data_IF_000322759960
#
_entry.id   IF_000322759960
#
_cell.length_a   1.000
_cell.length_b   1.000
_cell.length_c   1.000
_cell.angle_alpha   90.00
_cell.angle_beta   90.00
_cell.angle_gamma   90.00
#
_symmetry.space_group_name_H-M   'P 1'
#
loop_
_entity.id
_entity.type
_entity.pdbx_description
1 polymer ?
#
# COMPACT_ATOMS: atom_id res chain seq x y z
N UNK A 1 -43.13 -14.25 -14.63
CA UNK A 1 -42.37 -12.90 -13.88
C UNK A 1 -41.15 -13.09 -12.86
N UNK A 2 -40.31 -12.91 -13.82
CA UNK A 2 -38.96 -13.29 -13.50
C UNK A 2 -38.55 -12.23 -14.45
N UNK A 3 -37.47 -11.27 -14.53
CA UNK A 3 -36.26 -10.83 -13.23
C UNK A 3 -36.51 -9.38 -13.14
N UNK A 4 -36.47 -8.98 -12.38
CA UNK A 4 -35.40 -7.52 -11.72
C UNK A 4 -34.24 -7.49 -12.54
N UNK A 5 -34.25 -7.25 -13.58
CA UNK A 5 -32.76 -6.63 -13.98
C UNK A 5 -32.56 -5.76 -13.33
N UNK A 6 -32.12 -5.62 -12.17
CA UNK A 6 -31.31 -4.37 -11.29
C UNK A 6 -30.21 -4.13 -12.06
N UNK A 7 -29.74 -3.07 -13.10
CA UNK A 7 -28.62 -2.95 -14.04
C UNK A 7 -27.92 -2.63 -12.59
N UNK A 8 -26.77 -3.48 -12.46
CA UNK A 8 -25.75 -2.42 -11.54
C UNK A 8 -24.97 -1.91 -12.07
N UNK A 9 -25.68 -0.60 -11.74
CA UNK A 9 -24.01 0.91 -12.32
C UNK A 9 -23.31 0.25 -11.63
N UNK A 10 -22.19 0.37 -12.80
CA UNK A 10 -20.65 -0.22 -12.29
C UNK A 10 -19.52 1.11 -11.41
N UNK A 11 -18.95 0.55 -10.70
CA UNK A 11 -18.05 1.58 -9.79
C UNK A 11 -17.80 2.45 -10.44
N UNK A 12 -17.13 3.69 -10.14
CA UNK A 12 -16.61 4.61 -10.74
C UNK A 12 -14.70 4.72 -9.96
N UNK A 13 -13.80 4.99 -11.15
CA UNK A 13 -12.48 5.61 -10.82
C UNK A 13 -12.45 6.92 -11.42
N UNK A 14 -12.15 7.79 -10.27
CA UNK A 14 -11.48 9.22 -10.61
C UNK A 14 -10.15 9.59 -10.59
N UNK A 15 -9.83 10.14 -11.93
CA UNK A 15 -8.73 11.17 -11.28
C UNK A 15 -8.93 12.54 -11.62
N UNK A 16 -8.06 12.92 -10.95
CA UNK A 16 -7.60 14.36 -10.37
C UNK A 16 -6.58 14.96 -10.82
N UNK A 17 -6.59 15.51 -11.67
CA UNK A 17 -5.02 15.84 -12.37
C UNK A 17 -5.50 18.23 -12.74
N UNK A 18 -4.41 18.44 -12.72
CA UNK A 18 -4.08 20.15 -13.62
C UNK A 18 -2.81 20.04 -14.35
N UNK A 19 -2.99 18.33 -15.02
CA UNK A 19 -2.05 18.81 -16.51
C UNK A 19 -2.56 18.26 -17.48
N UNK A 20 -2.18 19.20 -18.50
CA UNK A 20 -2.84 19.20 -20.15
C UNK A 20 -1.65 17.39 -20.52
N UNK A 21 -0.87 16.91 -19.77
CA UNK A 21 -0.09 16.05 -20.21
C UNK A 21 -0.85 14.49 -20.14
N UNK A 22 -1.50 14.19 -19.30
CA UNK A 22 -2.54 13.18 -18.56
C UNK A 22 -3.15 12.92 -20.06
N UNK A 23 -3.65 13.91 -20.90
CA UNK A 23 -3.81 13.36 -22.48
C UNK A 23 -3.09 12.32 -23.11
N UNK A 24 -1.81 12.31 -22.70
CA UNK A 24 -0.69 10.89 -23.36
C UNK A 24 -0.05 10.11 -22.32
N UNK A 25 -0.03 10.27 -21.09
CA UNK A 25 0.13 9.44 -20.26
C UNK A 25 -0.86 8.08 -20.44
N UNK A 26 0.11 6.68 -20.96
CA UNK A 26 0.06 5.59 -20.09
C UNK A 26 0.63 5.34 -18.76
N UNK A 27 -0.44 5.82 -17.92
CA UNK A 27 -0.15 5.25 -16.59
C UNK A 27 0.68 4.29 -15.98
N UNK A 28 1.98 4.71 -16.41
CA UNK A 28 3.29 3.03 -16.14
C UNK A 28 2.92 3.25 -14.92
N UNK A 29 2.56 2.10 -13.99
CA UNK A 29 2.55 1.25 -12.98
C UNK A 29 4.21 0.81 -12.88
N UNK A 30 5.12 1.79 -12.33
CA UNK A 30 6.45 1.36 -12.36
C UNK A 30 6.27 0.03 -11.41
N UNK A 31 6.06 -0.90 -11.58
CA UNK A 31 5.85 -2.25 -10.54
C UNK A 31 5.31 -2.02 -9.04
N UNK A 32 3.57 -1.55 -8.79
CA UNK A 32 3.27 -1.62 -8.35
C UNK A 32 2.34 -3.40 -8.89
N UNK A 33 2.34 -4.75 -8.23
CA UNK A 33 1.79 -5.77 -8.65
C UNK A 33 0.83 -5.78 -9.41
N UNK A 34 0.19 -5.89 -10.36
CA UNK A 34 -0.90 -5.71 -11.04
C UNK A 34 -1.52 -6.91 -10.33
N UNK A 35 -2.13 -6.88 -9.17
CA UNK A 35 -2.94 -8.22 -8.99
C UNK A 35 -3.43 -7.28 -7.29
N UNK A 36 -3.20 -6.17 -6.97
CA UNK A 36 -3.33 -5.88 -5.60
C UNK A 36 -3.73 -4.45 -5.45
N UNK A 37 -3.19 -3.11 -6.16
CA UNK A 37 -3.11 -1.88 -6.32
C UNK A 37 -3.62 -1.95 -7.75
N UNK A 38 -4.48 -2.29 -8.52
CA UNK A 38 -4.74 -2.16 -9.81
C UNK A 38 -5.42 -3.90 -9.87
N UNK A 39 -7.39 -2.92 -9.73
CA UNK A 39 -8.33 -4.12 -10.07
C UNK A 39 -8.40 -3.78 -11.84
N UNK A 40 -9.47 -4.48 -12.61
CA UNK A 40 -10.12 -4.35 -13.79
C UNK A 40 -11.19 -3.43 -12.95
N UNK A 41 -10.80 -2.07 -13.35
CA UNK A 41 -12.57 -1.04 -12.79
C UNK A 41 -12.68 -0.36 -14.56
N UNK A 42 -14.01 -0.18 -14.66
CA UNK A 42 -15.05 0.11 -15.85
C UNK A 42 -15.56 1.68 -15.47
N UNK A 43 -15.73 2.10 -16.38
CA UNK A 43 -15.96 4.12 -16.17
C UNK A 43 -15.09 4.64 -15.39
N UNK A 44 -13.84 4.97 -16.17
CA UNK A 44 -12.83 6.47 -15.47
C UNK A 44 -13.03 7.44 -16.33
N UNK A 45 -13.04 8.37 -14.86
CA UNK A 45 -13.73 9.57 -14.88
C UNK A 45 -12.50 10.38 -14.94
N UNK A 46 -11.57 10.91 -15.97
CA UNK A 46 -10.55 11.74 -15.79
C UNK A 46 -11.12 13.47 -15.47
N UNK A 47 -10.67 13.86 -14.77
CA UNK A 47 -11.17 15.63 -14.48
C UNK A 47 -9.71 15.93 -14.44
N UNK A 48 -9.19 16.96 -15.49
CA UNK A 48 -8.48 17.64 -16.05
C UNK A 48 -8.61 19.44 -16.11
N UNK A 49 -9.84 19.41 -16.67
CA UNK A 49 -10.29 21.29 -16.74
C UNK A 49 -10.59 22.09 -15.38
N UNK A 50 -10.98 21.89 -14.42
CA UNK A 50 -11.04 22.12 -12.71
C UNK A 50 -10.33 23.24 -12.38
N UNK A 51 -10.37 24.21 -12.33
CA UNK A 51 -9.78 25.35 -11.42
C UNK A 51 -9.32 25.78 -10.26
N UNK A 52 -10.50 25.34 -9.15
CA UNK A 52 -10.45 25.26 -7.73
C UNK A 52 -11.18 23.84 -6.81
N UNK A 53 -10.78 24.28 -5.47
CA UNK A 53 -11.03 22.87 -4.90
C UNK A 53 -12.61 23.13 -4.73
N UNK A 54 -13.75 24.28 -4.81
CA UNK A 54 -14.48 24.14 -4.32
C UNK A 54 -15.49 23.85 -5.80
N UNK A 55 -14.77 24.08 -7.03
CA UNK A 55 -15.23 23.64 -8.10
C UNK A 55 -15.54 21.53 -8.60
N UNK A 56 -14.76 21.18 -7.56
CA UNK A 56 -14.60 19.56 -7.10
C UNK A 56 -15.71 19.05 -6.64
N UNK A 57 -15.42 19.70 -5.36
CA UNK A 57 -16.49 19.18 -4.37
C UNK A 57 -18.07 19.52 -4.78
N UNK A 58 -18.68 20.57 -5.75
CA UNK A 58 -19.87 20.83 -5.84
C UNK A 58 -20.54 20.08 -6.85
N UNK A 59 -19.34 19.13 -7.64
CA UNK A 59 -19.86 18.37 -8.84
C UNK A 59 -19.89 16.67 -8.75
N UNK A 60 -19.01 16.70 -7.49
CA UNK A 60 -18.76 15.02 -7.16
C UNK A 60 -20.18 14.38 -6.96
N UNK A 61 -21.39 14.89 -7.01
CA UNK A 61 -22.51 14.06 -6.70
C UNK A 61 -23.18 14.46 -7.88
N UNK A 62 -22.70 15.32 -9.13
CA UNK A 62 -23.26 15.03 -10.23
C UNK A 62 -22.50 14.00 -11.10
N UNK A 63 -21.16 13.69 -10.75
CA UNK A 63 -20.36 12.79 -11.44
C UNK A 63 -21.15 11.42 -10.90
N UNK A 64 -20.75 11.12 -9.49
CA UNK A 64 -21.83 9.88 -9.27
C UNK A 64 -23.19 9.41 -9.38
N UNK A 65 -23.83 10.56 -9.82
CA UNK A 65 -25.14 10.72 -9.81
C UNK A 65 -26.15 10.20 -8.50
N UNK A 66 -27.21 9.77 -8.75
CA UNK A 66 -28.09 8.92 -7.60
C UNK A 66 -27.76 7.90 -6.78
N UNK A 67 -27.38 6.95 -7.57
CA UNK A 67 -26.72 5.47 -7.65
C UNK A 67 -25.21 4.76 -7.66
N UNK A 68 -24.22 6.23 -8.01
CA UNK A 68 -23.55 5.74 -7.96
C UNK A 68 -22.44 5.65 -6.64
N UNK A 69 -21.56 4.28 -6.50
CA UNK A 69 -20.57 4.04 -5.74
C UNK A 69 -19.25 4.44 -6.29
N UNK A 70 -18.34 5.51 -5.79
CA UNK A 70 -17.24 5.87 -5.84
C UNK A 70 -16.24 4.69 -4.99
N UNK A 71 -15.08 3.75 -6.33
CA UNK A 71 -14.53 2.69 -5.31
C UNK A 71 -13.06 2.95 -5.42
N UNK A 72 -12.72 3.65 -6.08
CA UNK A 72 -11.37 4.18 -6.56
C UNK A 72 -10.85 5.87 -6.85
N UNK A 73 -10.13 6.44 -6.14
CA UNK A 73 -9.82 7.73 -6.32
C UNK A 73 -8.45 7.81 -6.22
N UNK A 74 -7.71 8.37 -7.49
CA UNK A 74 -6.40 8.85 -7.91
C UNK A 74 -6.48 10.61 -7.94
N UNK A 75 -5.92 11.26 -7.08
CA UNK A 75 -5.28 12.52 -6.55
C UNK A 75 -3.80 12.73 -7.07
N UNK A 76 -3.80 13.78 -8.17
CA UNK A 76 -2.26 14.06 -8.42
C UNK A 76 -2.52 15.80 -8.47
N UNK A 77 -3.11 16.20 -7.47
CA UNK A 77 -3.21 17.62 -6.98
C UNK A 77 -2.62 17.63 -5.70
N UNK A 78 -1.90 18.44 -5.13
CA UNK A 78 -1.30 18.71 -4.01
C UNK A 78 -2.19 19.45 -3.10
N UNK A 79 -2.89 18.86 -2.40
CA UNK A 79 -3.93 19.73 -1.36
C UNK A 79 -3.69 19.48 -0.08
N UNK A 80 -4.10 20.81 0.65
CA UNK A 80 -3.60 20.47 2.17
C UNK A 80 -4.75 19.40 2.79
N UNK A 81 -4.02 18.42 3.76
CA UNK A 81 -4.62 17.56 3.93
C UNK A 81 -5.62 16.58 3.11
N UNK A 82 -6.00 17.61 2.38
CA UNK A 82 -7.16 16.80 1.30
C UNK A 82 -8.55 17.15 2.21
N UNK A 83 -9.10 18.19 2.33
CA UNK A 83 -10.40 18.35 3.72
C UNK A 83 -11.51 17.70 3.23
N UNK A 84 -11.76 17.99 1.59
CA UNK A 84 -12.70 17.52 0.74
C UNK A 84 -13.41 15.77 0.96
N UNK A 85 -12.04 15.28 1.35
CA UNK A 85 -12.34 13.83 1.71
C UNK A 85 -13.06 13.32 3.44
N UNK A 86 -12.95 14.21 3.93
CA UNK A 86 -14.25 14.16 4.60
C UNK A 86 -15.58 14.64 4.48
N UNK A 87 -15.94 14.59 3.36
CA UNK A 87 -17.16 14.75 2.74
C UNK A 87 -17.98 13.44 3.01
N UNK A 88 -19.38 12.48 3.00
CA UNK A 88 -20.09 12.21 3.22
C UNK A 88 -19.90 10.59 1.69
N UNK A 89 -20.27 11.06 0.84
CA UNK A 89 -19.55 11.20 -0.60
C UNK A 89 -18.12 10.14 -0.78
N UNK A 90 -17.48 10.27 -0.10
CA UNK A 90 -16.09 9.54 -0.43
C UNK A 90 -16.22 8.46 1.22
N UNK A 91 -16.56 8.38 1.82
CA UNK A 91 -16.44 7.32 3.03
C UNK A 91 -16.66 6.33 2.47
N UNK A 92 -17.59 5.38 1.54
CA UNK A 92 -17.70 4.69 0.39
C UNK A 92 -16.11 4.27 -0.39
N UNK A 93 -15.26 4.72 -0.48
CA UNK A 93 -14.00 4.53 -1.02
C UNK A 93 -13.02 3.53 -0.49
N UNK A 94 -12.83 2.25 -1.68
CA UNK A 94 -11.82 1.26 -1.02
C UNK A 94 -10.71 1.49 -1.49
N UNK A 95 -10.49 2.17 -2.35
CA UNK A 95 -9.12 2.30 -3.10
C UNK A 95 -8.88 4.01 -3.06
N UNK A 96 -7.61 4.72 -2.29
CA UNK A 96 -7.17 5.79 -2.15
C UNK A 96 -6.03 6.10 -2.50
N UNK A 97 -5.51 7.10 -3.48
CA UNK A 97 -4.16 7.15 -3.74
C UNK A 97 -3.92 8.26 -4.30
N UNK A 98 -3.16 9.13 -3.15
CA UNK A 98 -2.59 10.40 -3.04
C UNK A 98 -1.16 10.65 -3.76
N UNK A 99 -0.92 11.32 -4.37
CA UNK A 99 0.15 11.65 -5.02
C UNK A 99 0.70 12.59 -5.06
N UNK A 100 2.10 12.94 -4.99
CA UNK A 100 3.10 14.09 -4.47
C UNK A 100 1.93 14.98 -3.31
N UNK A 101 1.68 14.26 -2.37
CA UNK A 101 1.00 14.76 -1.44
C UNK A 101 1.76 15.49 -0.79
N UNK A 102 2.43 16.57 -1.04
CA UNK A 102 3.36 17.15 -0.24
C UNK A 102 3.05 17.89 1.14
N UNK A 103 1.79 18.51 0.91
CA UNK A 103 1.00 19.28 1.94
C UNK A 103 0.33 18.49 3.04
N UNK A 104 0.26 17.47 2.93
CA UNK A 104 -0.30 16.07 3.61
C UNK A 104 0.52 16.09 5.30
N UNK A 105 -0.23 16.20 6.30
CA UNK A 105 -0.01 16.06 7.45
C UNK A 105 -0.88 16.21 8.38
N UNK A 106 -1.61 15.33 8.08
CA UNK A 106 -2.66 14.56 8.78
C UNK A 106 -3.89 13.70 8.09
N UNK A 107 -5.19 13.04 8.62
CA UNK A 107 -5.50 11.89 8.16
C UNK A 107 -6.70 12.13 8.41
N UNK A 108 -7.59 13.17 8.50
CA UNK A 108 -8.61 13.46 9.36
C UNK A 108 -10.08 12.41 9.03
N UNK A 109 -9.92 12.32 7.46
CA UNK A 109 -11.04 11.42 6.74
C UNK A 109 -10.72 9.91 7.01
N UNK A 110 -10.04 9.32 7.39
CA UNK A 110 -9.43 8.10 7.48
C UNK A 110 -10.22 7.05 8.07
N UNK A 111 -10.53 7.73 9.73
CA UNK A 111 -11.79 6.77 10.34
C UNK A 111 -13.18 6.69 10.01
N UNK A 112 -13.53 7.55 8.96
CA UNK A 112 -14.84 7.51 8.53
C UNK A 112 -14.83 6.26 6.89
N UNK A 113 -13.58 6.21 6.59
CA UNK A 113 -12.96 5.22 5.64
C UNK A 113 -13.66 3.54 5.58
N UNK A 114 -14.91 3.67 5.98
CA UNK A 114 -14.87 1.91 6.86
C UNK A 114 -14.18 0.85 5.78
N UNK A 115 -14.67 1.30 4.39
CA UNK A 115 -14.26 -0.02 3.46
C UNK A 115 -13.04 0.14 2.44
N UNK A 116 -12.24 1.05 3.30
CA UNK A 116 -10.93 1.29 2.57
C UNK A 116 -9.88 0.11 2.61
N UNK A 117 -9.44 -0.39 1.38
CA UNK A 117 -8.53 -1.43 1.26
C UNK A 117 -7.23 -1.08 0.58
N UNK A 118 -7.33 -0.30 0.17
CA UNK A 118 -5.60 0.38 -0.67
C UNK A 118 -5.85 1.84 -0.26
N UNK A 119 -4.24 1.83 0.26
CA UNK A 119 -3.93 3.41 0.45
C UNK A 119 -2.65 3.25 0.26
N UNK A 120 -2.55 4.54 -0.78
CA UNK A 120 -0.94 4.86 -1.15
C UNK A 120 -1.40 6.24 -0.82
N UNK A 121 0.15 6.92 -0.14
CA UNK A 121 0.57 8.27 -0.04
C UNK A 121 1.89 8.28 -1.01
N UNK A 122 1.93 9.10 -1.46
CA UNK A 122 3.37 9.61 -1.99
C UNK A 122 3.72 10.90 -1.77
N UNK A 123 5.06 10.92 -1.80
CA UNK A 123 5.47 12.28 -1.58
C UNK A 123 5.07 13.14 -0.41
N UNK A 124 4.14 12.75 0.72
CA UNK A 124 3.86 13.39 1.75
C UNK A 124 5.02 13.53 3.12
N UNK A 125 5.84 14.29 2.36
CA UNK A 125 7.53 14.81 3.35
C UNK A 125 7.00 14.82 5.08
N UNK A 126 5.74 15.26 5.15
CA UNK A 126 5.79 15.62 6.97
C UNK A 126 5.06 14.82 7.27
N UNK A 127 4.21 13.66 6.96
CA UNK A 127 3.31 12.74 7.24
C UNK A 127 3.76 11.98 8.84
N UNK A 128 5.52 11.72 8.68
CA UNK A 128 6.24 11.21 9.44
C UNK A 128 6.11 11.38 10.82
N UNK A 129 6.51 13.49 10.53
CA UNK A 129 6.83 14.11 11.98
C UNK A 129 5.49 14.62 12.43
N UNK A 130 4.33 14.35 12.04
CA UNK A 130 2.93 15.03 12.06
C UNK A 130 2.24 14.73 12.83
N UNK A 131 0.83 15.12 12.70
CA UNK A 131 -0.33 13.83 13.73
C UNK A 131 -0.98 13.07 12.70
N UNK A 132 -0.62 12.99 11.15
CA UNK A 132 -1.04 12.08 10.22
C UNK A 132 -0.70 10.63 10.23
N UNK A 133 0.56 10.85 10.85
CA UNK A 133 1.22 9.02 11.17
C UNK A 133 -0.15 8.11 12.08
N UNK A 134 -0.26 9.19 13.18
CA UNK A 134 -1.51 9.38 14.24
C UNK A 134 -2.66 8.83 13.84
N UNK A 135 -3.15 9.50 12.69
CA UNK A 135 -4.15 9.14 12.45
C UNK A 135 -4.36 7.97 11.51
N UNK A 136 -3.14 7.32 10.76
CA UNK A 136 -3.42 6.45 9.98
C UNK A 136 -3.08 5.16 10.85
N UNK A 137 -2.38 5.30 12.31
CA UNK A 137 -2.48 4.13 13.35
C UNK A 137 -3.84 4.02 14.35
N UNK A 138 -4.54 5.25 14.25
CA UNK A 138 -5.89 4.70 15.28
C UNK A 138 -7.07 3.86 13.50
N UNK A 139 -6.54 4.46 12.61
CA UNK A 139 -7.43 4.09 11.80
C UNK A 139 -6.80 2.46 11.45
N UNK A 140 -5.86 2.04 11.40
CA UNK A 140 -5.66 0.25 11.24
C UNK A 140 -5.78 -0.16 13.34
N UNK A 141 -5.52 0.62 13.93
CA UNK A 141 -6.52 0.00 15.06
C UNK A 141 -7.61 -0.20 15.27
N UNK A 142 -8.89 0.58 14.71
CA UNK A 142 -10.30 0.67 14.43
C UNK A 142 -10.52 -0.45 13.39
N UNK A 143 -9.69 -0.56 12.50
CA UNK A 143 -9.85 -1.96 11.51
C UNK A 143 -9.64 -3.40 12.14
N UNK A 144 -8.45 -3.42 13.25
CA UNK A 144 -8.39 -4.78 13.75
C UNK A 144 -9.66 -5.12 14.64
N UNK A 145 -9.88 -4.40 15.50
CA UNK A 145 -11.01 -3.71 16.46
C UNK A 145 -11.90 -4.76 15.51
N UNK A 146 -12.88 -4.14 14.57
CA UNK A 146 -13.68 -4.26 13.79
C UNK A 146 -13.99 -6.10 13.18
N UNK A 147 -12.30 -6.74 12.80
CA UNK A 147 -11.84 -7.61 12.51
C UNK A 147 -12.19 -8.39 13.78
N UNK A 148 -11.55 -8.40 14.92
CA UNK A 148 -12.13 -9.47 15.84
C UNK A 148 -13.45 -9.28 16.38
N UNK A 149 -13.90 -8.19 16.11
CA UNK A 149 -15.71 -8.69 16.16
C UNK A 149 -16.51 -9.24 15.27
N UNK A 150 -15.90 -9.27 13.72
CA UNK A 150 -16.18 -10.21 12.71
C UNK A 150 -16.00 -11.81 13.04
N UNK A 151 -14.64 -11.75 13.71
CA UNK A 151 -14.29 -12.88 14.35
C UNK A 151 -15.38 -13.90 14.90
N UNK A 152 -15.98 -12.85 16.16
CA UNK A 152 -17.20 -13.63 17.77
C UNK A 152 -18.53 -14.43 16.63
N UNK A 153 -18.56 -13.33 15.57
CA UNK A 153 -19.81 -14.29 14.29
C UNK A 153 -19.39 -15.64 14.34
N UNK A 154 -20.39 -16.44 14.08
CA UNK A 154 -20.71 -17.96 13.57
C UNK A 154 -20.08 -17.74 12.02
N UNK A 155 -19.25 -18.41 11.80
CA UNK A 155 -19.13 -19.23 10.58
C UNK A 155 -20.04 -19.13 9.44
N UNK A 156 -21.07 -20.40 9.79
CA UNK A 156 -22.27 -20.27 8.87
C UNK A 156 -23.10 -18.87 8.54
N UNK A 157 -22.90 -17.94 9.59
CA UNK A 157 -23.29 -16.64 9.89
C UNK A 157 -22.49 -15.92 9.31
N UNK A 158 -21.51 -15.88 8.75
CA UNK A 158 -20.71 -15.19 7.47
C UNK A 158 -20.76 -14.95 6.38
N UNK A 159 -22.33 -15.13 5.89
CA UNK A 159 -22.79 -14.93 4.41
C UNK A 159 -22.80 -13.32 4.12
N UNK A 160 -21.60 -13.42 3.01
CA UNK A 160 -21.90 -12.36 2.33
C UNK A 160 -21.38 -11.14 2.22
N UNK A 161 -21.50 -10.61 3.79
CA UNK A 161 -20.83 -9.80 3.91
C UNK A 161 -19.42 -9.34 4.45
N UNK A 162 -18.71 -10.74 3.86
CA UNK A 162 -16.93 -10.06 4.16
C UNK A 162 -16.46 -9.71 2.59
N UNK A 163 -17.41 -8.65 1.88
CA UNK A 163 -16.39 -7.53 1.15
C UNK A 163 -15.44 -6.74 1.95
N UNK A 164 -14.36 -7.63 2.37
CA UNK A 164 -13.17 -7.62 2.75
C UNK A 164 -12.78 -5.85 3.39
N UNK A 165 -13.54 -5.22 4.46
CA UNK A 165 -13.06 -3.86 4.35
C UNK A 165 -11.80 -3.67 4.99
N UNK A 166 -11.23 -4.59 5.30
CA UNK A 166 -10.03 -4.14 6.15
C UNK A 166 -8.69 -4.09 5.06
N UNK A 167 -7.84 -2.54 5.20
CA UNK A 167 -6.70 -2.53 4.60
C UNK A 167 -6.24 -3.55 4.23
N UNK A 168 -5.35 -4.30 3.44
CA UNK A 168 -4.91 -4.84 2.42
C UNK A 168 -3.35 -4.47 1.77
N UNK A 169 -3.87 -3.20 1.51
CA UNK A 169 -2.18 -2.49 0.67
C UNK A 169 -1.81 -1.23 1.02
N UNK A 170 -0.82 -1.16 2.20
CA UNK A 170 -0.39 -0.11 2.67
C UNK A 170 1.08 0.72 2.15
N UNK A 171 1.00 1.67 1.38
CA UNK A 171 1.88 2.28 0.25
C UNK A 171 1.83 3.34 1.10
N UNK A 172 2.89 4.00 1.16
CA UNK A 172 3.79 5.33 1.90
C UNK A 172 4.66 5.10 1.35
N UNK A 173 4.91 5.93 0.06
CA UNK A 173 6.37 6.24 -0.49
C UNK A 173 6.66 7.54 -0.72
N UNK A 174 8.36 8.06 -0.99
CA UNK A 174 8.63 9.48 -1.06
C UNK A 174 8.15 10.35 0.39
N UNK A 175 7.93 10.00 1.24
CA UNK A 175 7.71 10.28 2.47
C UNK A 175 8.55 10.39 3.23
N UNK A 176 9.80 10.45 3.44
CA UNK A 176 10.62 10.64 4.31
C UNK A 176 10.57 9.65 5.42
N UNK A 177 10.16 8.96 5.78
CA UNK A 177 9.57 7.99 6.89
C UNK A 177 10.93 7.59 7.24
N UNK A 178 11.26 7.32 8.47
CA UNK A 178 12.54 7.14 8.86
C UNK A 178 12.38 5.97 10.09
N UNK A 179 11.63 6.73 11.27
CA UNK A 179 11.19 5.47 12.60
C UNK A 179 9.74 5.28 11.89
N UNK A 180 9.71 3.28 12.22
CA UNK A 180 8.06 3.09 12.14
C UNK A 180 8.10 2.53 13.51
N UNK A 181 8.94 3.03 14.51
CA UNK A 181 8.48 2.93 15.99
C UNK A 181 6.42 2.65 16.12
N UNK A 182 5.92 3.57 15.74
CA UNK A 182 4.76 3.61 15.86
C UNK A 182 3.87 2.58 15.49
N UNK A 183 4.29 1.65 14.95
CA UNK A 183 3.66 0.43 13.93
C UNK A 183 3.75 -0.78 14.79
N UNK A 184 5.15 -0.60 15.80
CA UNK A 184 4.76 -1.56 16.78
C UNK A 184 3.57 -1.96 17.72
N UNK A 185 3.43 -3.56 18.24
CA UNK A 185 2.61 -4.07 18.54
C UNK A 185 0.80 -4.35 18.07
N UNK A 186 0.75 -3.59 16.50
CA UNK A 186 -0.23 -3.75 15.86
C UNK A 186 0.20 -5.02 15.08
N UNK A 187 -1.03 -5.97 15.27
CA UNK A 187 -1.20 -7.13 14.55
C UNK A 187 -2.29 -7.94 13.75
N UNK A 188 -1.88 -7.55 12.34
CA UNK A 188 -2.62 -7.44 11.65
C UNK A 188 -2.10 -8.40 9.66
N UNK A 189 -2.77 -8.91 9.17
CA UNK A 189 -2.38 -9.43 7.89
C UNK A 189 -2.94 -8.37 6.92
N UNK A 190 -1.39 -7.61 6.10
CA UNK A 190 -1.67 -7.03 4.92
C UNK A 190 -1.03 -7.73 3.61
N UNK A 191 -1.75 -7.66 2.43
CA UNK A 191 -1.66 -7.90 1.52
C UNK A 191 -0.06 -7.86 1.35
N UNK A 192 -0.03 -6.72 1.31
CA UNK A 192 1.17 -5.65 0.52
C UNK A 192 1.69 -4.35 1.41
N UNK A 193 2.86 -4.42 1.41
CA UNK A 193 3.65 -3.50 2.31
C UNK A 193 4.35 -2.58 1.32
N UNK A 194 4.32 -1.19 1.14
CA UNK A 194 4.86 -0.72 -0.21
C UNK A 194 5.67 0.56 0.69
N UNK A 195 6.90 0.61 1.41
CA UNK A 195 7.52 2.17 1.93
C UNK A 195 8.76 2.28 0.89
N UNK A 196 9.15 2.07 -0.43
CA UNK A 196 9.57 2.34 -1.08
C UNK A 196 10.32 4.31 -1.02
N UNK A 197 11.39 4.23 -1.36
CA UNK A 197 12.13 5.96 -1.42
C UNK A 197 11.70 6.48 -0.41
N UNK A 198 12.10 5.78 0.84
CA UNK A 198 11.85 6.77 2.41
C UNK A 198 13.57 6.36 3.14
N UNK A 199 13.46 7.28 4.23
CA UNK A 199 14.82 6.56 4.93
C UNK A 199 14.51 5.86 5.71
N UNK A 200 13.92 4.79 6.01
CA UNK A 200 14.15 3.53 7.12
C UNK A 200 15.26 3.28 7.31
N UNK A 201 15.82 2.93 8.63
CA UNK A 201 16.68 2.03 8.53
C UNK A 201 16.42 0.69 9.63
N UNK A 202 15.06 0.78 10.20
CA UNK A 202 14.74 -0.47 10.77
C UNK A 202 13.18 -0.69 10.59
N UNK A 203 13.11 -1.97 10.03
CA UNK A 203 11.72 -2.23 9.78
C UNK A 203 11.09 -3.49 10.46
N UNK A 204 12.02 -3.89 11.78
CA UNK A 204 11.08 -4.45 12.88
C UNK A 204 10.22 -4.37 13.21
N UNK A 205 9.85 -2.89 13.33
CA UNK A 205 8.64 -2.50 14.30
C UNK A 205 6.85 -3.43 13.49
N UNK A 206 7.77 -3.58 12.13
CA UNK A 206 6.78 -4.04 10.98
C UNK A 206 6.20 -5.82 11.36
N UNK A 207 7.09 -6.16 12.13
CA UNK A 207 7.16 -8.13 12.21
C UNK A 207 5.53 -8.29 12.49
N UNK A 208 4.74 -7.77 13.02
CA UNK A 208 3.24 -7.51 13.35
C UNK A 208 2.34 -7.31 12.30
N UNK A 209 2.91 -6.65 11.33
CA UNK A 209 2.07 -6.58 9.94
C UNK A 209 2.36 -7.36 9.10
N UNK A 210 1.72 -8.81 9.08
CA UNK A 210 2.23 -9.75 8.15
C UNK A 210 1.29 -9.76 6.47
N UNK A 211 2.45 -9.78 5.63
CA UNK A 211 2.39 -9.40 4.53
C UNK A 211 2.94 -10.74 3.79
N UNK A 212 2.36 -10.77 2.61
CA UNK A 212 3.05 -11.36 1.17
C UNK A 212 3.77 -10.59 0.24
N UNK A 213 3.73 -9.51 0.22
CA UNK A 213 4.48 -8.62 -0.51
C UNK A 213 4.99 -7.71 -0.23
N UNK A 214 6.41 -7.17 0.32
CA UNK A 214 7.31 -6.52 0.67
C UNK A 214 8.07 -5.67 0.00
N UNK A 215 7.93 -4.27 -0.38
CA UNK A 215 8.34 -3.85 -0.95
C UNK A 215 8.81 -2.04 -0.53
N UNK A 216 10.57 -2.17 -0.38
CA UNK A 216 10.83 -1.69 0.85
C UNK A 216 12.22 -0.55 -0.26
N UNK A 217 12.24 -0.66 -1.55
CA UNK A 217 13.63 -0.48 -2.20
C UNK A 217 14.07 1.01 -2.08
N UNK A 218 15.06 1.48 -1.96
CA UNK A 218 15.26 3.10 -1.74
C UNK A 218 15.05 3.38 -0.02
N UNK A 219 15.80 2.87 0.58
CA UNK A 219 15.91 3.02 1.84
C UNK A 219 16.90 3.17 2.76
N UNK A 220 17.61 3.43 3.87
CA UNK A 220 18.71 2.91 4.49
C UNK A 220 18.43 1.58 5.11
N UNK A 221 17.83 0.62 5.63
CA UNK A 221 17.69 -0.30 5.67
C UNK A 221 18.43 -1.40 5.78
N UNK A 222 19.34 -1.52 7.57
CA UNK A 222 19.85 -2.38 7.82
C UNK A 222 19.81 -3.28 8.57
N UNK A 223 18.79 -3.48 9.46
CA UNK A 223 18.29 -4.09 10.03
C UNK A 223 16.32 -4.31 10.16
N UNK A 224 15.71 -5.70 10.69
CA UNK A 224 15.02 -6.13 10.64
C UNK A 224 14.18 -6.71 9.97
N UNK A 225 14.60 -7.02 8.81
CA UNK A 225 14.05 -7.84 7.44
C UNK A 225 13.91 -9.36 7.91
N UNK A 226 15.23 -10.21 8.91
CA UNK A 226 15.26 -11.29 8.87
C UNK A 226 13.70 -11.67 10.08
N UNK A 227 13.33 -10.80 10.98
CA UNK A 227 12.47 -10.69 11.62
C UNK A 227 10.79 -10.76 10.88
N UNK A 228 10.79 -9.48 9.96
CA UNK A 228 9.51 -9.41 9.29
C UNK A 228 9.62 -10.70 9.03
N UNK A 229 10.56 -11.00 7.50
CA UNK A 229 10.26 -12.30 6.79
C UNK A 229 9.54 -13.64 7.39
N UNK A 230 10.41 -14.01 8.62
CA UNK A 230 10.03 -14.83 9.71
C UNK A 230 8.62 -15.16 10.15
N UNK A 231 7.76 -13.80 10.07
CA UNK A 231 6.32 -13.32 9.99
C UNK A 231 5.21 -13.79 8.86
N UNK A 232 5.88 -13.22 8.00
CA UNK A 232 5.12 -13.46 6.57
C UNK A 232 4.49 -14.83 6.48
N UNK A 233 3.17 -14.60 6.09
CA UNK A 233 2.91 -16.23 5.77
C UNK A 233 3.45 -16.93 5.02
N UNK A 234 3.35 -15.65 3.39
CA UNK A 234 4.33 -16.82 2.27
C UNK A 234 4.80 -15.63 1.41
N UNK A 235 5.84 -15.49 2.04
CA UNK A 235 6.90 -14.36 1.13
C UNK A 235 6.94 -14.47 -0.36
N UNK A 236 5.94 -13.93 -1.29
CA UNK A 236 5.63 -13.87 -2.60
C UNK A 236 6.87 -13.60 -3.18
N UNK A 237 6.70 -11.59 -2.61
CA UNK A 237 7.97 -11.08 -2.85
C UNK A 237 8.29 -10.34 -2.15
N UNK A 238 9.88 -10.27 -2.01
CA UNK A 238 10.39 -9.53 -0.88
C UNK A 238 11.72 -8.47 -1.56
N UNK A 239 11.12 -6.85 -1.94
CA UNK A 239 12.10 -6.66 -2.93
C UNK A 239 12.76 -5.52 -1.84
N UNK A 240 13.93 -5.59 -1.88
CA UNK A 240 15.37 -5.07 -0.65
C UNK A 240 16.20 -3.85 -1.42
N UNK A 241 15.85 -3.64 -2.69
CA UNK A 241 17.54 -3.32 -3.69
C UNK A 241 17.08 -1.59 -3.31
N UNK A 242 18.74 -1.26 -3.08
CA UNK A 242 19.20 -0.02 -2.82
C UNK A 242 18.86 0.13 -1.26
N UNK A 243 19.37 -0.28 -0.61
CA UNK A 243 19.48 -0.73 0.85
C UNK A 243 20.62 -0.75 1.68
N UNK A 244 20.93 -1.02 3.07
CA UNK A 244 22.29 -1.09 3.40
C UNK A 244 22.02 -2.97 4.07
N UNK A 245 21.55 -3.46 3.88
CA UNK A 245 21.79 -4.79 4.36
C UNK A 245 23.00 -5.64 4.55
N UNK A 246 23.24 -6.09 4.90
CA UNK A 246 24.93 -6.84 5.04
C UNK A 246 24.66 -8.26 5.19
N UNK A 247 25.76 -8.91 4.90
CA UNK A 247 26.10 -10.25 4.96
C UNK A 247 25.52 -10.96 6.33
N UNK A 248 25.37 -10.11 7.44
CA UNK A 248 24.68 -10.87 8.62
C UNK A 248 23.09 -10.98 8.96
N UNK A 249 22.42 -9.99 8.30
CA UNK A 249 21.11 -9.65 7.92
C UNK A 249 20.43 -10.28 6.84
N UNK A 250 21.58 -10.75 5.40
CA UNK A 250 20.47 -11.63 4.79
C UNK A 250 21.19 -12.56 5.27
N UNK A 251 22.19 -13.35 5.38
CA UNK A 251 22.22 -14.80 6.19
C UNK A 251 21.01 -15.36 7.09
N UNK A 252 20.65 -13.96 8.27
CA UNK A 252 19.55 -14.58 9.06
C UNK A 252 18.56 -14.81 8.20
N UNK A 253 18.05 -13.45 7.49
CA UNK A 253 16.52 -13.59 6.47
C UNK A 253 16.72 -14.77 5.71
N UNK A 254 17.60 -15.43 5.22
CA UNK A 254 17.46 -16.10 3.97
C UNK A 254 17.76 -17.70 4.29
N UNK A 255 18.15 -17.86 5.95
CA UNK A 255 18.16 -19.28 6.60
C UNK A 255 16.46 -19.15 7.11
N UNK A 256 15.57 -18.38 7.38
CA UNK A 256 14.61 -18.54 7.92
C UNK A 256 13.69 -20.04 7.32
N UNK A 257 13.04 -20.18 8.06
CA UNK A 257 11.84 -21.24 7.27
C UNK A 257 11.32 -21.15 6.87
N UNK A 258 10.98 -19.83 6.25
CA UNK A 258 10.10 -19.32 4.93
C UNK A 258 10.35 -19.76 3.42
N UNK A 259 9.70 -20.09 2.54
CA UNK A 259 9.80 -19.85 1.24
C UNK A 259 9.73 -18.68 0.83
N UNK A 260 10.93 -17.91 0.09
CA UNK A 260 10.89 -16.67 -0.37
C UNK A 260 10.74 -16.98 -2.25
N UNK A 261 9.58 -16.67 -2.72
CA UNK A 261 9.62 -17.04 -3.95
C UNK A 261 9.92 -15.92 -4.86
N UNK A 262 10.12 -14.52 -4.98
CA UNK A 262 11.00 -13.88 -5.55
C UNK A 262 11.40 -12.64 -4.45
N UNK A 263 12.87 -12.60 -4.74
CA UNK A 263 13.59 -11.95 -3.94
C UNK A 263 15.09 -10.94 -4.78
N UNK A 264 14.49 -9.59 -4.32
CA UNK A 264 15.54 -8.29 -5.09
C UNK A 264 16.26 -8.02 -4.07
N UNK A 265 17.92 -7.56 -4.52
CA UNK A 265 18.71 -7.25 -3.24
C UNK A 265 20.01 -6.95 -3.94
N UNK A 266 19.88 -6.62 -4.99
CA UNK A 266 20.69 -5.39 -5.75
C UNK A 266 21.08 -4.43 -4.76
N UNK A 267 22.23 -3.46 -4.85
CA UNK A 267 22.57 -2.30 -4.45
C UNK A 267 22.37 -2.40 -2.78
N UNK A 268 23.03 -3.42 -2.02
CA UNK A 268 23.03 -3.53 -0.40
C UNK A 268 24.58 -3.40 -0.18
N UNK A 269 25.23 -4.41 1.28
CA UNK A 269 26.30 -4.31 1.21
C UNK A 269 26.64 -5.87 1.63
N UNK A 270 25.84 -6.59 0.47
CA UNK A 270 26.07 -8.04 1.06
C UNK A 270 27.14 -8.57 -0.32
N UNK A 271 28.03 -9.29 0.56
CA UNK A 271 29.34 -9.95 -0.55
C UNK A 271 29.10 -10.69 -1.05
N UNK A 272 28.49 -11.69 0.04
CA UNK A 272 28.24 -12.96 -0.59
C UNK A 272 26.62 -13.73 -0.30
N UNK A 273 26.26 -13.80 -1.80
CA UNK A 273 25.16 -14.89 -2.22
C UNK A 273 24.90 -16.04 -2.25
N UNK A 274 26.27 -16.73 -1.66
CA UNK A 274 26.17 -17.98 -1.60
C UNK A 274 24.90 -19.03 -1.21
N UNK A 275 24.28 -18.14 0.20
CA UNK A 275 23.72 -18.95 0.93
C UNK A 275 22.09 -18.84 -0.33
N UNK A 276 22.08 -18.16 -1.45
CA UNK A 276 20.42 -18.43 -2.39
C UNK A 276 21.22 -19.36 -3.13
N UNK A 277 21.69 -20.22 -3.45
CA UNK A 277 22.21 -21.46 -4.01
C UNK A 277 21.26 -22.96 -4.15
N UNK A 278 21.06 -22.49 -2.81
CA UNK A 278 20.66 -23.54 -1.92
C UNK A 278 18.85 -23.34 -2.04
N UNK A 279 18.51 -22.20 -2.37
CA UNK A 279 17.03 -21.80 -2.14
C UNK A 279 16.06 -21.93 -3.55
N UNK A 280 14.96 -22.44 -3.07
CA UNK A 280 14.09 -22.69 -4.66
C UNK A 280 13.49 -21.01 -5.35
N UNK A 281 14.32 -19.92 -5.44
CA UNK A 281 13.81 -18.98 -5.95
C UNK A 281 13.32 -18.67 -7.20
N UNK A 282 12.08 -18.15 -7.39
CA UNK A 282 11.35 -18.50 -9.05
C UNK A 282 12.19 -16.98 -9.72
N UNK A 283 12.47 -16.21 -8.58
CA UNK A 283 12.45 -14.95 -9.38
C UNK A 283 13.86 -14.16 -8.99
N UNK A 284 14.90 -13.38 -9.22
CA UNK A 284 15.46 -12.60 -8.70
C UNK A 284 16.83 -12.09 -9.56
N UNK A 285 17.01 -10.74 -8.84
CA UNK A 285 18.14 -9.95 -9.55
C UNK A 285 19.51 -10.34 -9.34
N UNK A 286 20.02 -11.72 -8.34
CA UNK A 286 21.18 -11.93 -7.94
C UNK A 286 21.69 -12.74 -9.23
N UNK A 287 22.65 -12.70 -9.81
CA UNK A 287 23.11 -13.61 -10.90
C UNK A 287 23.43 -14.89 -10.22
N UNK A 288 23.57 -16.35 -10.98
CA UNK A 288 23.96 -17.25 -11.40
C UNK A 288 25.48 -17.27 -10.52
N UNK A 289 26.40 -16.83 -11.74
CA UNK A 289 27.93 -16.67 -10.82
C UNK A 289 27.97 -15.79 -9.65
N UNK A 290 27.12 -14.75 -9.35
CA UNK A 290 27.17 -14.27 -8.12
C UNK A 290 26.56 -15.31 -6.67
N UNK A 291 25.67 -15.99 -7.14
CA UNK A 291 25.52 -17.22 -5.83
C UNK A 291 26.60 -18.06 -5.74
N UNK A 292 27.44 -18.16 -6.80
CA UNK A 292 28.56 -19.16 -6.71
C UNK A 292 30.16 -18.68 -6.36
N UNK A 293 30.40 -17.32 -6.23
CA UNK A 293 31.34 -16.38 -5.99
C UNK A 293 31.54 -15.75 -4.55
N UNK A 294 32.68 -16.14 -3.95
CA UNK A 294 32.09 -15.26 -2.80
C UNK A 294 32.87 -14.22 -2.68
N UNK A 295 34.24 -13.74 -3.62
CA UNK A 295 35.14 -12.37 -3.84
C UNK A 295 33.86 -11.21 -4.80
N UNK A 296 33.24 -10.26 -4.22
CA UNK A 296 33.28 -9.02 -4.82
C UNK A 296 32.99 -8.20 -3.61
#
# INVERSE_FOLDING_TARGET
MTDLKTEVKNPHMIFISQSEEIRGFRIVFESISATTCGGMVRNTIILDEYQSEDEWISRIHEILGDDGVLEELHCFVDMPNYDFLSDAAFYGLSRLYLYDATKLTRLPFLLKMEKLNALLIDGARDLGQSKGMNDLINFLKMQEERYEESLKIPFEERKITLYSPYLKALCIRNSRLKDLSMFEGLTRHLLEINFSYNEIEDISPLAGLVSGYLFVPNNKISKGVAEVVSKMLDPLYVYLRYNKIDDKEFRNMINSDKEIHNIFLHHNLITDYTPLANKHIRSTDVTREEMINKER
#
